data_IF_422779135592
#
_entry.id   IF_422779135592
#
_cell.length_a   1.000
_cell.length_b   1.000
_cell.length_c   1.000
_cell.angle_alpha   90.00
_cell.angle_beta   90.00
_cell.angle_gamma   90.00
#
_symmetry.space_group_name_H-M   'P 1'
#
loop_
_entity.id
_entity.type
_entity.pdbx_description
1 polymer ?
#
# COMPACT_ATOMS: atom_id res chain seq x y z
N UNK A 1 -13.78 17.31 16.97
CA UNK A 1 -13.53 16.66 15.78
C UNK A 1 -11.98 16.24 15.87
N UNK A 2 -11.82 15.18 16.07
CA UNK A 2 -10.49 14.35 16.06
C UNK A 2 -10.13 14.82 14.28
N UNK A 3 -9.13 15.77 14.48
CA UNK A 3 -8.32 15.43 13.49
C UNK A 3 -7.98 14.48 13.00
N UNK A 4 -8.22 13.73 11.08
CA UNK A 4 -7.83 12.67 10.84
C UNK A 4 -6.00 12.79 10.77
N UNK A 5 -4.90 11.49 11.51
CA UNK A 5 -4.25 11.44 11.73
C UNK A 5 -3.63 11.34 9.94
N UNK A 6 -3.06 12.20 9.35
CA UNK A 6 -2.53 11.67 8.25
C UNK A 6 -0.52 11.74 8.53
N UNK A 7 -0.23 11.06 7.90
CA UNK A 7 1.86 11.14 8.52
C UNK A 7 2.13 12.49 8.14
N UNK A 8 3.29 12.85 9.01
CA UNK A 8 3.89 14.15 8.72
C UNK A 8 5.05 13.53 7.95
N UNK A 9 5.53 15.04 7.69
CA UNK A 9 6.71 15.25 6.97
C UNK A 9 7.96 14.06 7.77
N UNK A 10 8.40 14.28 9.07
CA UNK A 10 9.22 13.61 9.71
C UNK A 10 9.18 12.10 9.52
N UNK A 11 8.06 11.31 9.68
CA UNK A 11 7.41 9.98 9.52
C UNK A 11 7.31 9.57 8.06
N UNK A 12 7.51 10.67 7.11
CA UNK A 12 7.76 10.37 5.72
C UNK A 12 9.10 9.88 5.24
N UNK A 13 9.75 11.03 5.48
CA UNK A 13 10.93 10.78 5.32
C UNK A 13 12.09 10.00 6.28
N UNK A 14 11.18 9.33 7.27
CA UNK A 14 11.47 8.12 8.01
C UNK A 14 11.61 7.11 7.22
N UNK A 15 10.48 6.70 6.41
CA UNK A 15 10.23 5.73 5.27
C UNK A 15 10.81 5.51 4.27
N UNK A 16 11.29 6.99 3.50
CA UNK A 16 12.35 6.82 2.77
C UNK A 16 13.80 6.57 3.22
N UNK A 17 13.93 7.31 4.90
CA UNK A 17 15.23 6.18 5.11
C UNK A 17 15.53 5.01 5.16
N UNK A 18 14.35 4.64 5.35
CA UNK A 18 14.47 3.08 5.87
C UNK A 18 14.31 2.28 4.63
N UNK A 19 14.58 2.48 3.42
CA UNK A 19 13.84 2.23 1.88
C UNK A 19 12.43 1.79 1.44
N UNK A 20 11.63 2.79 2.16
CA UNK A 20 10.20 2.44 2.22
C UNK A 20 9.49 3.15 1.28
N UNK A 21 8.65 2.89 0.05
CA UNK A 21 8.09 3.64 -0.33
C UNK A 21 6.38 2.86 -0.24
N UNK A 22 6.14 2.15 0.57
CA UNK A 22 4.64 0.68 0.35
C UNK A 22 4.63 1.23 2.07
N UNK A 23 3.28 2.37 2.18
CA UNK A 23 3.14 2.28 3.48
C UNK A 23 1.54 2.88 3.72
N UNK A 24 0.94 2.77 4.90
CA UNK A 24 -0.15 3.55 5.13
C UNK A 24 0.13 4.95 5.40
N UNK A 25 -0.84 6.22 5.03
CA UNK A 25 -0.96 7.35 5.08
C UNK A 25 -1.45 7.89 5.96
N UNK A 26 -2.99 7.23 5.80
CA UNK A 26 -4.03 7.55 7.08
C UNK A 26 -4.84 6.57 7.06
N UNK A 27 -5.52 6.47 8.48
CA UNK A 27 -6.88 5.47 8.64
C UNK A 27 -7.53 6.57 9.29
N UNK A 28 -8.97 6.30 8.84
CA UNK A 28 -9.92 6.72 9.41
C UNK A 28 -11.48 5.78 9.67
N UNK A 29 -11.96 6.56 10.36
CA UNK A 29 -13.34 5.07 10.26
C UNK A 29 -14.16 4.94 9.04
N UNK A 30 -13.71 3.77 8.97
CA UNK A 30 -14.49 3.27 7.25
C UNK A 30 -13.46 4.13 5.90
N UNK A 31 -12.17 3.59 6.77
CA UNK A 31 -11.53 3.96 5.36
C UNK A 31 -9.72 4.37 5.38
N UNK A 32 -8.98 3.99 4.91
CA UNK A 32 -7.75 4.33 4.66
C UNK A 32 -7.02 4.71 3.64
N UNK A 33 -5.81 5.24 3.12
CA UNK A 33 -5.40 5.30 2.66
C UNK A 33 -3.75 4.92 2.29
N UNK A 34 -3.32 4.12 1.45
CA UNK A 34 -1.84 3.71 1.29
C UNK A 34 -1.25 4.09 0.04
N UNK A 35 0.11 4.43 0.28
CA UNK A 35 1.15 4.47 -0.89
C UNK A 35 1.79 3.55 -1.32
N UNK A 36 2.24 3.60 -2.62
CA UNK A 36 2.59 2.42 -3.52
C UNK A 36 3.66 3.57 -4.17
N UNK A 37 5.00 3.65 -3.83
CA UNK A 37 5.76 5.09 -4.66
C UNK A 37 5.45 5.92 -4.86
N UNK A 38 3.94 6.54 -6.03
CA UNK A 38 3.83 7.88 -6.35
C UNK A 38 2.16 7.52 -6.21
N UNK A 39 1.56 6.30 -6.29
CA UNK A 39 0.60 5.77 -6.87
C UNK A 39 -0.12 5.70 -5.13
N UNK A 40 -1.74 6.39 -5.20
CA UNK A 40 -1.77 6.24 -3.91
C UNK A 40 -3.39 4.37 -4.19
N UNK A 41 -4.08 4.04 -3.28
CA UNK A 41 -4.70 3.01 -2.85
C UNK A 41 -5.54 4.06 -1.87
N UNK A 42 -6.86 4.16 -2.27
CA UNK A 42 -8.00 4.50 -1.56
C UNK A 42 -9.00 3.42 -1.20
N UNK A 43 -8.96 2.81 0.21
CA UNK A 43 -9.86 1.70 0.40
C UNK A 43 -11.07 2.49 1.73
N UNK A 44 -12.16 2.55 0.94
CA UNK A 44 -13.37 2.76 1.78
C UNK A 44 -14.81 1.95 1.80
N UNK A 45 -15.24 1.59 3.11
CA UNK A 45 -16.63 1.47 3.43
C UNK A 45 -18.20 2.01 2.90
N UNK A 46 -17.73 3.27 3.04
CA UNK A 46 -18.76 4.65 2.76
C UNK A 46 -18.49 5.68 1.69
N UNK A 47 -19.18 6.30 1.17
CA UNK A 47 -18.75 7.47 0.10
C UNK A 47 -18.68 8.61 1.29
N UNK A 48 -18.89 8.83 2.24
CA UNK A 48 -18.71 9.99 2.66
C UNK A 48 -17.30 9.28 3.47
N UNK A 49 -16.20 8.41 3.64
CA UNK A 49 -15.18 8.17 3.98
C UNK A 49 -14.19 8.04 2.74
N UNK A 50 -14.83 7.92 1.62
CA UNK A 50 -14.32 8.11 0.58
C UNK A 50 -13.51 9.37 -0.08
N UNK A 51 -14.85 10.44 0.01
CA UNK A 51 -14.97 11.67 0.01
C UNK A 51 -13.58 12.07 0.67
N UNK A 52 -13.53 12.26 2.63
CA UNK A 52 -13.37 12.71 3.35
C UNK A 52 -11.51 12.59 2.87
N UNK A 53 -11.08 11.47 2.71
CA UNK A 53 -9.98 10.57 2.13
C UNK A 53 -9.46 11.38 1.01
N UNK A 54 -10.09 12.07 -0.07
CA UNK A 54 -9.66 12.55 -1.17
C UNK A 54 -9.22 13.63 -0.75
N UNK A 55 -10.80 14.52 -0.11
CA UNK A 55 -9.85 15.98 0.27
C UNK A 55 -9.13 15.54 1.50
N UNK A 56 -8.20 15.28 2.32
CA UNK A 56 -7.40 14.93 3.15
C UNK A 56 -6.16 14.56 2.27
N UNK A 57 -6.24 13.63 1.53
CA UNK A 57 -5.29 13.39 0.44
C UNK A 57 -4.55 14.41 0.06
N UNK A 58 -5.45 15.36 -0.47
CA UNK A 58 -4.86 16.50 -1.31
C UNK A 58 -4.43 17.72 -0.45
N UNK A 59 -5.18 18.00 0.57
CA UNK A 59 -4.23 18.68 1.82
C UNK A 59 -2.83 18.24 2.69
N UNK A 60 -2.78 16.55 3.04
CA UNK A 60 -1.74 16.13 2.79
C UNK A 60 -0.40 16.32 2.40
N UNK A 61 -0.98 16.11 0.62
CA UNK A 61 0.01 15.96 -0.48
C UNK A 61 0.49 17.49 -0.79
N UNK A 62 -0.06 18.16 -0.51
CA UNK A 62 0.49 19.51 -0.30
C UNK A 62 1.29 20.52 0.97
N UNK A 63 0.79 19.58 1.85
CA UNK A 63 1.29 20.21 3.34
C UNK A 63 2.84 19.23 3.17
N UNK A 64 3.16 18.71 3.01
CA UNK A 64 4.33 17.65 2.77
C UNK A 64 4.88 17.71 1.09
N UNK A 65 4.80 18.92 0.32
CA UNK A 65 4.92 18.52 -0.72
C UNK A 65 5.56 17.04 -1.62
N UNK A 66 4.35 16.38 -1.32
CA UNK A 66 4.55 15.01 -1.78
C UNK A 66 3.79 14.86 -3.31
N UNK A 67 4.46 14.30 -4.77
CA UNK A 67 3.82 14.76 -5.94
C UNK A 67 3.13 12.91 -6.17
N UNK A 68 1.81 13.54 -6.43
CA UNK A 68 1.27 12.07 -6.64
C UNK A 68 0.94 12.18 -8.01
N UNK A 69 0.90 10.69 -8.24
CA UNK A 69 1.06 10.49 -9.86
C UNK A 69 -0.51 10.16 -10.16
N UNK A 70 -0.37 8.84 -9.55
CA UNK A 70 -2.37 9.06 -9.34
C UNK A 70 -3.16 8.27 -8.28
N UNK A 71 -4.48 8.26 -8.39
CA UNK A 71 -5.14 7.62 -7.37
C UNK A 71 -6.15 7.13 -7.47
N UNK A 72 -6.22 5.80 -7.20
CA UNK A 72 -7.16 4.45 -7.15
C UNK A 72 -7.94 4.56 -5.75
N UNK A 73 -9.29 3.81 -5.89
CA UNK A 73 -10.00 3.54 -5.09
C UNK A 73 -11.33 2.24 -5.06
N UNK A 74 -11.22 1.61 -3.82
CA UNK A 74 -12.23 0.51 -3.76
C UNK A 74 -12.88 0.84 -2.61
N UNK A 75 -14.14 0.01 -3.11
CA UNK A 75 -15.22 -0.29 -2.18
C UNK A 75 -14.72 -1.79 -1.25
N UNK A 76 -15.30 -1.47 -0.08
CA UNK A 76 -15.02 -2.41 1.05
C UNK A 76 -16.22 -3.37 1.20
N UNK A 77 -16.75 -4.38 0.51
CA UNK A 77 -17.99 -4.70 0.46
C UNK A 77 -17.99 -6.17 1.64
N UNK A 78 -18.90 -6.17 2.58
CA UNK A 78 -19.36 -7.28 3.45
C UNK A 78 -19.02 -8.71 2.87
N UNK A 79 -19.38 -8.45 1.20
CA UNK A 79 -19.75 -10.17 0.59
C UNK A 79 -17.73 -10.18 -0.14
N UNK A 80 -17.54 -10.91 -0.08
CA UNK A 80 -16.11 -11.71 -1.17
C UNK A 80 -16.77 -11.20 -3.09
N UNK A 81 -17.91 -11.67 -3.37
CA UNK A 81 -18.67 -12.02 -4.45
C UNK A 81 -18.77 -10.20 -5.03
N UNK A 82 -18.69 -9.56 -4.04
CA UNK A 82 -18.85 -7.81 -4.32
C UNK A 82 -17.68 -7.20 -4.30
N UNK A 83 -16.31 -7.71 -4.61
CA UNK A 83 -15.26 -7.50 -4.94
C UNK A 83 -15.12 -7.17 -5.85
N UNK A 84 -14.14 -5.36 -6.00
CA UNK A 84 -14.22 -5.14 -7.77
C UNK A 84 -12.63 -5.00 -7.85
N UNK A 85 -11.97 -4.91 -8.70
CA UNK A 85 -10.66 -3.64 -8.98
C UNK A 85 -10.64 -2.59 -8.35
N UNK A 86 -9.59 -1.82 -7.55
CA UNK A 86 -10.10 -0.90 -8.14
C UNK A 86 -9.63 0.25 -9.17
N UNK A 87 -10.91 1.38 -9.31
CA UNK A 87 -10.86 2.43 -9.98
C UNK A 87 -9.85 3.45 -9.71
N UNK A 88 -9.31 3.71 -10.67
CA UNK A 88 -8.90 5.29 -11.06
C UNK A 88 -9.62 5.99 -10.49
N UNK A 89 -9.59 7.26 -10.33
CA UNK A 89 -9.65 8.32 -9.61
C UNK A 89 -8.60 9.70 -10.33
N UNK A 90 -8.08 9.76 -10.55
CA UNK A 90 -6.69 10.35 -10.67
C UNK A 90 -5.82 9.87 -11.37
N UNK A 91 -5.33 10.95 -12.58
CA UNK A 91 -4.27 9.97 -13.53
C UNK A 91 -4.96 9.98 -15.15
N UNK A 92 -3.98 9.65 -15.77
CA UNK A 92 -3.63 8.95 -17.27
C UNK A 92 -4.68 7.90 -17.17
N UNK A 93 -5.88 7.68 -17.90
CA UNK A 93 -6.66 6.04 -17.98
C UNK A 93 -5.46 5.42 -19.02
N UNK A 94 -5.14 6.09 -19.68
CA UNK A 94 -4.35 5.27 -21.00
C UNK A 94 -3.11 4.50 -20.30
N UNK A 95 -2.65 5.03 -18.99
CA UNK A 95 -1.38 4.63 -18.55
C UNK A 95 -1.49 2.58 -17.80
N UNK A 96 -0.50 2.11 -18.52
CA UNK A 96 -0.48 1.05 -17.84
C UNK A 96 -0.85 0.92 -16.18
N UNK A 97 -1.67 0.05 -15.83
CA UNK A 97 -1.69 0.07 -14.16
C UNK A 97 -1.05 -0.23 -13.02
N UNK A 98 0.11 -1.05 -13.94
CA UNK A 98 1.41 -1.69 -12.89
C UNK A 98 2.06 -0.69 -12.45
N UNK A 99 2.53 -0.78 -11.24
CA UNK A 99 4.19 0.02 -10.80
C UNK A 99 5.30 -1.16 -9.65
N UNK A 100 6.38 -0.38 -9.52
CA UNK A 100 6.80 -1.32 -8.35
C UNK A 100 6.89 -0.13 -7.04
N UNK A 101 6.42 -0.84 -5.83
CA UNK A 101 6.86 0.24 -4.66
C UNK A 101 8.04 -0.91 -4.26
N UNK A 102 8.57 -0.16 -3.21
CA UNK A 102 9.90 -0.48 -2.35
C UNK A 102 9.26 -0.74 -1.14
N UNK A 103 10.01 -1.70 -0.14
CA UNK A 103 9.32 -2.15 1.32
C UNK A 103 10.99 -2.75 1.78
N UNK A 104 11.32 -1.70 2.69
CA UNK A 104 13.20 -2.08 3.08
C UNK A 104 14.15 -2.72 1.69
N UNK A 105 14.11 -1.80 1.00
CA UNK A 105 15.04 -2.09 -0.28
C UNK A 105 14.24 -2.96 -1.04
N UNK A 106 13.45 -3.87 -0.64
CA UNK A 106 12.99 -5.03 -1.98
C UNK A 106 12.10 -4.36 -2.45
N UNK A 107 11.55 -5.00 -3.62
CA UNK A 107 11.25 -4.77 -4.58
C UNK A 107 9.83 -5.60 -5.21
N UNK A 108 8.39 -4.95 -5.20
CA UNK A 108 7.13 -5.24 -4.92
C UNK A 108 6.49 -5.52 -6.59
N UNK A 109 5.92 -5.70 -7.17
CA UNK A 109 5.41 -5.21 -8.40
C UNK A 109 4.12 -5.26 -7.75
N UNK A 110 3.06 -4.09 -8.26
CA UNK A 110 1.92 -3.80 -7.58
C UNK A 110 1.12 -3.48 -8.84
N UNK A 111 -0.16 -4.02 -9.31
CA UNK A 111 -0.90 -4.19 -10.37
C UNK A 111 -2.42 -3.40 -9.84
N UNK A 112 -3.06 -2.85 -10.13
CA UNK A 112 -4.23 -1.77 -9.46
C UNK A 112 -5.41 -2.76 -10.59
N UNK A 113 -5.20 -3.64 -11.54
CA UNK A 113 -6.23 -4.23 -12.86
C UNK A 113 -6.43 -5.65 -12.23
N UNK A 114 -5.14 -6.00 -11.79
CA UNK A 114 -5.19 -7.53 -11.68
C UNK A 114 -6.35 -8.22 -10.66
N UNK A 115 -6.98 -7.57 -9.73
CA UNK A 115 -8.16 -8.11 -9.17
C UNK A 115 -8.25 -6.85 -7.68
N UNK A 116 -9.16 -7.78 -7.11
CA UNK A 116 -9.48 -6.87 -5.46
C UNK A 116 -7.91 -6.38 -4.45
N UNK A 117 -7.09 -7.60 -4.84
CA UNK A 117 -6.37 -7.02 -4.08
C UNK A 117 -4.73 -6.83 -5.06
N UNK A 118 -3.76 -5.95 -4.39
CA UNK A 118 -2.95 -4.88 -6.02
C UNK A 118 -1.47 -5.81 -5.52
N UNK A 119 -1.68 -6.52 -5.03
CA UNK A 119 -0.07 -7.15 -4.85
C UNK A 119 0.72 -7.46 -3.70
N UNK A 120 0.70 -6.40 -2.80
CA UNK A 120 1.46 -6.29 -1.65
C UNK A 120 0.37 -5.74 -0.29
N UNK A 121 0.48 -6.38 0.35
CA UNK A 121 -0.36 -6.25 2.03
C UNK A 121 0.48 -5.64 2.61
N UNK A 122 0.56 -4.02 3.08
CA UNK A 122 1.38 -3.18 3.90
C UNK A 122 1.46 -3.44 5.31
N UNK A 123 0.77 -3.94 5.71
CA UNK A 123 0.25 -4.24 7.24
C UNK A 123 1.26 -5.43 7.62
N UNK A 124 2.04 -6.35 6.20
CA UNK A 124 2.62 -7.08 6.79
C UNK A 124 4.08 -6.69 7.27
N UNK A 125 4.55 -5.06 6.85
CA UNK A 125 5.89 -4.88 6.45
C UNK A 125 6.65 -5.73 7.87
N UNK A 126 6.56 -5.22 9.19
CA UNK A 126 7.37 -5.38 9.82
C UNK A 126 7.40 -7.04 10.27
N UNK A 127 6.41 -7.50 9.94
CA UNK A 127 6.35 -9.19 10.08
C UNK A 127 7.58 -9.40 9.04
N UNK A 128 7.39 -9.35 7.39
CA UNK A 128 8.37 -9.53 6.44
C UNK A 128 9.86 -9.16 6.88
N UNK A 129 9.94 -7.79 7.61
CA UNK A 129 11.21 -7.78 8.49
C UNK A 129 11.88 -8.33 9.05
N UNK A 130 10.59 -9.11 10.25
CA UNK A 130 11.09 -9.74 11.21
C UNK A 130 11.60 -11.34 10.42
N UNK A 131 11.00 -11.72 9.29
CA UNK A 131 11.65 -12.80 8.52
C UNK A 131 12.59 -13.31 8.20
N UNK A 132 13.08 -11.77 7.84
CA UNK A 132 14.48 -11.33 6.90
C UNK A 132 15.51 -11.27 7.77
N UNK A 133 15.77 -10.55 9.51
CA UNK A 133 16.45 -11.02 10.34
C UNK A 133 16.52 -11.81 11.10
N UNK A 134 15.52 -12.71 11.00
CA UNK A 134 15.43 -14.70 11.53
C UNK A 134 16.55 -14.87 10.47
N UNK A 135 16.19 -14.35 8.99
CA UNK A 135 17.46 -15.86 8.20
C UNK A 135 16.94 -17.03 7.96
N UNK A 136 15.59 -17.54 8.01
CA UNK A 136 15.47 -18.88 8.32
C UNK A 136 16.35 -19.62 7.41
N UNK A 137 17.44 -21.23 7.49
CA UNK A 137 17.63 -21.72 6.36
C UNK A 137 16.36 -22.00 5.00
N UNK A 138 15.49 -22.59 5.50
CA UNK A 138 14.24 -23.07 4.68
C UNK A 138 12.90 -22.67 5.62
N UNK A 139 11.74 -22.10 4.12
CA UNK A 139 10.78 -21.31 4.25
C UNK A 139 9.55 -22.02 3.58
N UNK A 140 8.52 -22.55 3.97
CA UNK A 140 7.37 -23.20 3.80
C UNK A 140 6.48 -21.14 3.99
N UNK A 141 5.93 -21.10 3.06
CA UNK A 141 5.53 -20.21 2.77
C UNK A 141 3.91 -20.60 2.25
N UNK A 142 2.95 -20.77 3.14
CA UNK A 142 1.38 -21.81 3.27
C UNK A 142 0.74 -20.26 2.62
N UNK A 143 -0.61 -20.08 1.84
CA UNK A 143 -0.88 -19.18 1.68
C UNK A 143 -0.50 -17.41 1.44
N UNK A 144 0.58 -17.96 0.04
CA UNK A 144 1.26 -17.04 0.07
C UNK A 144 0.96 -15.69 -0.77
N UNK A 145 -0.14 -16.17 -1.48
CA UNK A 145 -0.21 -14.97 -2.39
C UNK A 145 0.48 -14.24 -3.59
N UNK A 146 1.37 -13.46 -3.37
CA UNK A 146 2.27 -13.10 -4.00
C UNK A 146 3.30 -13.62 -3.87
N UNK A 147 3.24 -14.31 -2.56
CA UNK A 147 5.05 -14.66 -2.44
C UNK A 147 6.13 -13.93 -1.69
N UNK A 148 5.38 -12.39 -1.01
CA UNK A 148 6.14 -11.54 -0.35
C UNK A 148 6.98 -11.77 0.51
N UNK A 149 6.26 -12.70 1.35
CA UNK A 149 7.21 -13.44 2.77
C UNK A 149 8.57 -14.33 2.30
N UNK A 150 8.25 -15.14 0.76
CA UNK A 150 9.36 -15.71 0.26
C UNK A 150 10.46 -15.13 -0.52
N UNK A 151 9.75 -13.75 -0.79
CA UNK A 151 10.79 -12.55 -1.36
C UNK A 151 11.69 -11.88 0.18
N UNK A 152 11.40 -11.83 0.92
CA UNK A 152 11.96 -11.25 2.04
C UNK A 152 12.88 -12.52 2.81
N UNK A 153 12.90 -13.75 2.74
CA UNK A 153 13.42 -15.17 3.22
C UNK A 153 14.56 -15.26 2.52
N UNK A 154 13.94 -15.30 0.96
CA UNK A 154 14.93 -15.20 -0.05
C UNK A 154 16.51 -14.15 -0.17
N UNK A 155 15.61 -13.06 0.31
CA UNK A 155 16.70 -11.75 0.34
C UNK A 155 17.77 -11.89 1.23
N UNK A 156 17.45 -12.87 2.16
CA UNK A 156 18.66 -13.43 3.46
C UNK A 156 19.08 -14.50 3.14
N UNK A 157 19.27 -15.34 2.26
CA UNK A 157 19.43 -16.43 2.29
C UNK A 157 18.86 -17.61 2.35
N UNK A 158 17.22 -17.61 2.09
CA UNK A 158 16.81 -18.98 2.60
C UNK A 158 16.13 -19.73 1.40
N UNK A 159 16.32 -20.75 1.45
CA UNK A 159 15.72 -21.59 0.32
C UNK A 159 14.14 -21.73 0.43
N UNK A 160 13.06 -21.33 -0.38
CA UNK A 160 11.94 -21.22 -0.39
C UNK A 160 11.15 -22.07 -1.34
#
# INVERSE_FOLDING_TARGET
MNKDQWIDRGLLDAFDAEGTDAHRLCTIDNGWAERFGHDILISFRTTAARDRLIVGLKEWAKSVDFPIRRVFARFLPKKNEERETPKLLFGHEGENLQTIATEHHLKFGIDFGAGYSVGLFVDQRENRRFVRQAKPERLLNCFAYTCSFSVAAASAGAQT
#
